data_IF_809269765778
#
_entry.id   IF_809269765778
#
_cell.length_a   1.000
_cell.length_b   1.000
_cell.length_c   1.000
_cell.angle_alpha   90.00
_cell.angle_beta   90.00
_cell.angle_gamma   90.00
#
_symmetry.space_group_name_H-M   'P 1'
#
loop_
_entity.id
_entity.type
_entity.pdbx_description
1 polymer ?
#
# COMPACT_ATOMS: atom_id res chain seq x y z
N UNK A 1 2.66 30.64 7.72
CA UNK A 1 2.62 29.07 8.00
C UNK A 1 2.70 28.88 9.34
N UNK A 2 1.83 28.44 10.66
CA UNK A 2 2.53 28.05 11.78
C UNK A 2 2.62 26.33 11.41
N UNK A 3 3.63 25.81 11.66
CA UNK A 3 4.22 24.23 11.22
C UNK A 3 4.06 24.11 12.91
N UNK A 4 3.64 22.77 13.09
CA UNK A 4 3.56 21.70 14.11
C UNK A 4 4.72 20.23 14.26
N UNK A 5 5.36 20.26 15.16
CA UNK A 5 5.85 18.75 14.74
C UNK A 5 4.86 17.47 14.34
N UNK A 6 5.28 16.90 13.66
CA UNK A 6 4.62 16.11 12.85
C UNK A 6 4.12 16.13 11.37
N UNK A 7 4.55 17.83 10.98
CA UNK A 7 4.12 18.14 9.23
C UNK A 7 5.09 17.75 8.92
N UNK A 8 4.65 17.58 7.80
CA UNK A 8 5.62 17.47 6.74
C UNK A 8 6.04 18.14 5.85
N UNK A 9 7.19 19.11 5.28
CA UNK A 9 7.35 20.11 4.97
C UNK A 9 8.56 19.67 3.57
N UNK A 10 8.50 21.06 2.49
CA UNK A 10 9.77 20.96 1.74
C UNK A 10 10.35 22.08 1.35
N UNK A 11 11.77 21.99 1.35
CA UNK A 11 11.98 23.42 0.98
C UNK A 11 11.68 24.09 -0.07
N UNK A 12 11.34 25.18 -0.19
CA UNK A 12 11.10 26.20 -1.57
C UNK A 12 11.45 25.66 -2.72
N UNK A 13 13.01 25.39 -2.35
CA UNK A 13 13.69 24.92 -3.81
C UNK A 13 13.14 23.46 -4.23
N UNK A 14 12.56 22.89 -3.49
CA UNK A 14 12.51 21.48 -3.84
C UNK A 14 12.83 20.64 -3.23
N UNK A 15 13.18 19.35 -3.21
CA UNK A 15 13.89 17.93 -2.76
C UNK A 15 13.41 16.55 -1.61
N UNK A 16 13.72 16.32 -1.21
CA UNK A 16 13.01 15.36 -0.31
C UNK A 16 12.31 16.03 0.84
N UNK A 17 11.46 15.03 1.24
CA UNK A 17 10.41 15.38 2.45
C UNK A 17 10.68 15.44 3.81
N UNK A 18 10.76 16.58 4.29
CA UNK A 18 11.44 16.51 5.76
C UNK A 18 9.94 16.84 6.53
N UNK A 19 10.59 15.55 7.88
CA UNK A 19 9.31 15.80 8.84
C UNK A 19 9.60 16.69 10.26
N UNK A 20 8.94 17.62 10.23
CA UNK A 20 9.09 18.15 11.58
C UNK A 20 9.07 17.92 12.76
N UNK A 21 10.24 18.25 13.76
CA UNK A 21 10.91 17.43 15.10
C UNK A 21 9.89 18.68 15.93
N UNK A 22 10.67 19.76 15.78
CA UNK A 22 10.20 21.17 16.85
C UNK A 22 10.42 22.53 15.69
N UNK A 23 9.49 23.15 16.74
CA UNK A 23 9.90 24.77 15.92
C UNK A 23 9.78 25.55 17.08
N UNK A 24 10.90 26.69 16.86
CA UNK A 24 11.42 27.51 17.93
C UNK A 24 12.15 28.33 17.28
N UNK A 25 11.43 29.83 17.73
CA UNK A 25 12.18 31.29 17.27
C UNK A 25 12.34 31.01 15.93
N UNK A 26 11.27 30.89 15.07
CA UNK A 26 11.72 30.84 13.46
C UNK A 26 12.51 29.98 12.70
N UNK A 27 12.65 28.82 13.46
CA UNK A 27 13.49 27.85 13.20
C UNK A 27 12.99 26.37 13.33
N UNK A 28 13.34 26.16 12.62
CA UNK A 28 12.69 24.55 12.27
C UNK A 28 13.57 23.08 12.02
N UNK A 29 13.21 22.22 13.49
CA UNK A 29 14.24 20.96 13.60
C UNK A 29 13.69 20.00 12.60
N UNK A 30 14.17 19.50 11.10
CA UNK A 30 13.67 18.66 10.64
C UNK A 30 14.31 17.46 10.14
N UNK A 31 13.74 16.02 10.54
CA UNK A 31 14.33 14.65 9.82
C UNK A 31 13.62 14.39 8.58
N UNK A 32 14.83 13.85 7.94
CA UNK A 32 14.68 13.04 6.52
C UNK A 32 15.36 11.88 5.99
N UNK A 33 14.84 10.49 5.50
CA UNK A 33 15.38 9.92 4.83
C UNK A 33 16.27 10.51 3.49
N UNK A 34 17.88 10.20 3.85
CA UNK A 34 18.59 10.93 2.28
C UNK A 34 18.57 9.29 1.35
N UNK A 35 19.03 9.68 0.25
CA UNK A 35 18.73 8.71 -1.20
C UNK A 35 19.08 7.29 -0.69
N UNK A 36 20.41 7.35 0.19
CA UNK A 36 21.86 5.90 0.25
C UNK A 36 20.59 5.31 2.03
N UNK A 37 19.26 5.65 2.20
CA UNK A 37 18.86 4.87 3.46
C UNK A 37 19.25 6.21 4.97
N UNK A 38 20.41 7.23 4.73
CA UNK A 38 21.07 7.78 5.84
C UNK A 38 19.93 8.61 6.52
N UNK A 39 19.67 8.83 8.02
CA UNK A 39 18.62 9.76 8.77
C UNK A 39 19.60 10.93 8.88
N UNK A 40 19.16 11.88 8.28
CA UNK A 40 19.64 13.64 8.26
C UNK A 40 18.66 13.75 9.52
N UNK A 41 19.29 14.92 10.15
CA UNK A 41 18.45 16.29 11.09
C UNK A 41 19.25 17.25 11.30
N UNK A 42 18.42 18.29 10.88
CA UNK A 42 18.92 19.80 10.22
C UNK A 42 17.83 21.21 11.01
N UNK A 43 18.52 21.56 11.34
CA UNK A 43 18.03 23.42 11.69
C UNK A 43 17.64 23.89 10.38
N UNK A 44 16.57 24.28 10.21
CA UNK A 44 15.99 24.77 8.82
C UNK A 44 15.23 26.07 8.84
N UNK A 45 15.58 27.62 8.32
CA UNK A 45 14.95 28.66 9.19
C UNK A 45 13.15 28.42 8.06
N UNK A 46 12.00 28.72 8.72
CA UNK A 46 10.84 28.79 8.67
C UNK A 46 10.55 29.45 7.24
N UNK A 47 11.57 30.26 7.01
CA UNK A 47 11.35 31.01 5.69
C UNK A 47 11.33 30.21 4.66
N UNK A 48 12.28 29.23 4.37
CA UNK A 48 12.75 28.49 3.43
C UNK A 48 11.68 27.12 3.36
N UNK A 49 11.01 26.78 4.37
CA UNK A 49 10.27 25.73 4.06
C UNK A 49 8.67 25.95 3.31
N UNK A 50 7.82 24.95 3.15
CA UNK A 50 6.27 24.98 3.26
C UNK A 50 6.24 23.88 3.43
N UNK A 51 4.35 23.55 3.73
CA UNK A 51 3.64 22.42 3.54
C UNK A 51 3.70 21.23 2.53
N UNK A 52 3.99 20.20 2.74
CA UNK A 52 4.34 19.20 1.48
C UNK A 52 2.55 18.85 1.35
N UNK A 53 2.52 18.73 0.41
CA UNK A 53 0.66 18.38 0.26
C UNK A 53 0.76 16.81 -0.29
N UNK A 54 0.45 16.30 0.75
CA UNK A 54 0.25 14.79 0.69
C UNK A 54 -1.36 14.65 0.16
N UNK A 55 -1.26 14.30 -0.47
CA UNK A 55 -2.74 13.81 -1.24
C UNK A 55 -2.97 11.99 -0.53
N UNK A 56 -3.27 12.29 0.90
CA UNK A 56 -4.01 11.04 1.21
C UNK A 56 -5.18 10.36 0.45
N UNK A 57 -5.56 10.58 -0.39
CA UNK A 57 -6.57 10.54 -1.36
C UNK A 57 -6.49 9.28 -2.40
N UNK A 58 -5.48 8.53 -2.03
CA UNK A 58 -5.47 7.28 -2.87
C UNK A 58 -5.39 6.01 -1.80
N UNK A 59 -6.23 5.28 -1.20
CA UNK A 59 -6.29 4.64 -0.37
C UNK A 59 -8.00 4.28 -0.21
N UNK A 60 -8.57 4.42 -1.13
CA UNK A 60 -10.21 3.42 -1.32
C UNK A 60 -9.94 2.01 -1.77
N UNK A 61 -10.20 1.49 -0.32
CA UNK A 61 -10.03 -0.41 -0.67
C UNK A 61 -11.08 -0.74 -0.96
N UNK A 62 -10.89 -1.34 -2.46
CA UNK A 62 -11.62 -2.26 -3.10
C UNK A 62 -11.80 -3.35 -3.03
N UNK A 63 -11.87 -3.78 -1.61
CA UNK A 63 -12.27 -4.78 -1.19
C UNK A 63 -13.69 -5.64 -0.96
N UNK A 64 -14.55 -5.57 -1.96
CA UNK A 64 -15.74 -6.35 -2.07
C UNK A 64 -15.81 -7.16 -3.60
N UNK A 65 -15.89 -7.87 -3.78
CA UNK A 65 -16.83 -9.00 -4.50
C UNK A 65 -16.59 -10.50 -4.30
N UNK A 66 -17.17 -10.90 -3.25
CA UNK A 66 -17.31 -12.06 -3.14
C UNK A 66 -18.76 -12.96 -3.48
N UNK A 67 -18.78 -13.05 -5.02
CA UNK A 67 -19.93 -13.20 -5.48
C UNK A 67 -19.62 -15.22 -5.95
N UNK A 68 -19.81 -16.20 -4.93
CA UNK A 68 -20.06 -17.09 -5.23
C UNK A 68 -21.65 -17.62 -6.09
N UNK A 69 -21.58 -17.77 -7.22
CA UNK A 69 -22.73 -18.15 -7.99
C UNK A 69 -22.73 -19.54 -8.17
N UNK A 70 -23.40 -20.16 -7.07
CA UNK A 70 -23.63 -21.78 -7.15
C UNK A 70 -24.66 -21.95 -8.61
N UNK A 71 -23.71 -22.34 -9.81
CA UNK A 71 -24.80 -22.81 -10.98
C UNK A 71 -25.17 -24.36 -10.41
N UNK A 72 -26.35 -24.70 -9.88
CA UNK A 72 -27.36 -25.78 -10.11
C UNK A 72 -27.67 -26.19 -11.23
N UNK A 73 -27.84 -27.03 -12.47
CA UNK A 73 -28.52 -27.39 -13.68
C UNK A 73 -27.49 -28.60 -14.20
N UNK A 74 -27.84 -29.86 -15.01
CA UNK A 74 -29.10 -30.26 -15.01
C UNK A 74 -28.78 -31.79 -14.98
N UNK A 75 -29.80 -32.84 -15.01
CA UNK A 75 -29.40 -34.25 -15.45
C UNK A 75 -29.28 -34.79 -17.00
N UNK A 76 -28.58 -35.55 -17.55
CA UNK A 76 -29.08 -36.68 -18.22
C UNK A 76 -28.43 -38.10 -17.99
N UNK A 77 -29.11 -39.36 -18.11
CA UNK A 77 -28.50 -40.29 -17.85
C UNK A 77 -28.47 -40.41 -19.55
N UNK A 78 -27.29 -41.39 -20.15
CA UNK A 78 -26.91 -42.97 -20.95
C UNK A 78 -26.73 -43.81 -20.40
N UNK A 79 -27.22 -44.87 -20.66
CA UNK A 79 -26.63 -46.26 -20.86
C UNK A 79 -25.79 -46.71 -21.49
N UNK A 80 -24.68 -47.25 -21.44
CA UNK A 80 -24.18 -48.55 -22.15
C UNK A 80 -23.37 -49.36 -21.80
N UNK A 81 -23.91 -50.69 -21.59
CA UNK A 81 -23.88 -51.95 -21.18
C UNK A 81 -22.30 -52.29 -22.49
N UNK A 82 -20.77 -52.84 -21.62
CA UNK A 82 -19.91 -53.58 -22.49
C UNK A 82 -19.01 -54.45 -21.34
N UNK A 83 -19.43 -55.64 -21.36
CA UNK A 83 -18.66 -56.81 -21.61
C UNK A 83 -17.49 -56.61 -20.26
N UNK A 84 -17.49 -57.44 -19.44
CA UNK A 84 -16.40 -58.26 -18.43
C UNK A 84 -15.93 -59.26 -19.01
N UNK A 85 -14.38 -59.12 -18.91
CA UNK A 85 -13.86 -60.23 -19.37
C UNK A 85 -11.90 -59.89 -18.06
N UNK A 86 -12.54 -60.15 -17.14
CA UNK A 86 -11.59 -59.32 -16.11
C UNK A 86 -10.66 -61.31 -15.85
N UNK A 87 -9.66 -61.95 -16.64
CA UNK A 87 -9.49 -62.69 -16.55
C UNK A 87 -7.84 -62.38 -15.45
N UNK A 88 -8.28 -62.29 -14.75
CA UNK A 88 -7.55 -62.61 -13.44
C UNK A 88 -6.74 -63.96 -13.12
N UNK A 89 -5.46 -63.83 -13.46
CA UNK A 89 -4.54 -65.17 -12.99
C UNK A 89 -4.42 -65.47 -11.62
N UNK A 90 -4.64 -66.94 -11.46
CA UNK A 90 -4.49 -67.44 -10.35
C UNK A 90 -4.10 -68.58 -9.64
N UNK A 91 -2.69 -68.72 -9.37
CA UNK A 91 -2.09 -70.24 -9.39
C UNK A 91 -1.95 -71.76 -9.90
#
# INVERSE_FOLDING_TARGET
MDLKPGDVVILKSGGHPLTVVEVKDGNVVCVWMGNEGDLFRETLPLAVLELAETDMSDDEDEDEDDEEEEDEDDEEEDEEEDEGDRRNKVA
#
